data_IF_235445740477
#
_entry.id   IF_235445740477
#
_cell.length_a   1.000
_cell.length_b   1.000
_cell.length_c   1.000
_cell.angle_alpha   90.00
_cell.angle_beta   90.00
_cell.angle_gamma   90.00
#
_symmetry.space_group_name_H-M   'P 1'
#
loop_
_entity.id
_entity.type
_entity.pdbx_description
1 polymer ?
#
# COMPACT_ATOMS: atom_id res chain seq x y z
N UNK A 1 -14.78 -5.11 -26.30
CA UNK A 1 -13.97 -4.09 -26.37
C UNK A 1 -14.60 -2.75 -25.63
N UNK A 2 -15.33 -2.26 -25.71
CA UNK A 2 -16.02 -1.14 -25.31
C UNK A 2 -15.95 -1.05 -23.43
N UNK A 3 -16.46 -1.46 -22.56
CA UNK A 3 -16.19 -1.88 -21.09
C UNK A 3 -15.24 -1.12 -21.33
N UNK A 4 -13.85 -2.10 -21.66
CA UNK A 4 -12.35 -1.55 -20.93
C UNK A 4 -12.04 -0.45 -21.61
N UNK A 5 -12.06 0.41 -22.46
CA UNK A 5 -12.15 1.69 -22.74
C UNK A 5 -12.64 2.69 -22.07
N UNK A 6 -14.02 2.21 -21.81
CA UNK A 6 -14.69 3.44 -20.51
C UNK A 6 -14.04 2.80 -19.40
N UNK A 7 -13.35 2.15 -18.76
CA UNK A 7 -12.63 1.62 -17.28
C UNK A 7 -11.68 2.61 -17.75
N UNK A 8 -11.05 2.47 -18.78
CA UNK A 8 -9.55 3.42 -19.02
C UNK A 8 -10.30 4.75 -18.68
N UNK A 9 -11.19 5.48 -19.31
CA UNK A 9 -11.26 6.70 -19.79
C UNK A 9 -11.69 6.82 -18.06
N UNK A 10 -12.62 6.43 -17.36
CA UNK A 10 -12.78 6.77 -15.90
C UNK A 10 -11.38 6.67 -14.97
N UNK A 11 -10.56 5.77 -15.14
CA UNK A 11 -9.18 5.67 -14.70
C UNK A 11 -8.31 6.78 -15.33
N UNK A 12 -8.25 7.33 -16.20
CA UNK A 12 -7.70 8.69 -16.84
C UNK A 12 -8.16 9.98 -16.35
N UNK A 13 -9.48 9.95 -16.04
CA UNK A 13 -10.06 11.34 -15.40
C UNK A 13 -9.51 11.16 -13.99
N UNK A 14 -10.03 9.75 -13.07
CA UNK A 14 -9.64 9.66 -11.62
C UNK A 14 -8.42 10.20 -11.51
N UNK A 15 -7.37 9.78 -12.48
CA UNK A 15 -5.96 9.56 -11.88
C UNK A 15 -5.67 11.25 -12.10
N UNK A 16 -6.14 11.96 -13.60
CA UNK A 16 -5.67 13.29 -13.56
C UNK A 16 -6.51 14.14 -11.86
N UNK A 17 -7.96 14.09 -11.64
CA UNK A 17 -8.12 14.64 -10.76
C UNK A 17 -7.31 13.94 -9.07
N UNK A 18 -6.72 12.91 -8.81
CA UNK A 18 -5.90 12.40 -7.57
C UNK A 18 -4.80 13.46 -7.67
N UNK A 19 -4.34 13.49 -9.01
CA UNK A 19 -2.76 13.96 -9.17
C UNK A 19 -2.79 15.77 -8.71
N UNK A 20 -3.98 16.46 -9.46
CA UNK A 20 -4.64 17.74 -8.88
C UNK A 20 -5.11 17.83 -8.09
N UNK A 21 -5.29 16.78 -6.61
CA UNK A 21 -6.35 16.95 -5.77
C UNK A 21 -5.50 16.15 -4.67
N UNK A 22 -4.35 15.97 -4.13
CA UNK A 22 -3.81 14.80 -3.69
C UNK A 22 -3.77 14.67 -2.27
N UNK A 23 -4.83 15.59 -1.32
CA UNK A 23 -5.24 15.70 -0.47
C UNK A 23 -6.26 14.71 -0.32
N UNK A 24 -7.19 15.02 -1.42
CA UNK A 24 -8.63 14.31 -1.58
C UNK A 24 -8.45 12.96 -1.84
N UNK A 25 -7.27 12.89 -2.47
CA UNK A 25 -7.16 11.26 -2.96
C UNK A 25 -6.24 10.57 -1.98
N UNK A 26 -5.49 10.77 -1.08
CA UNK A 26 -5.07 10.63 -0.06
C UNK A 26 -5.81 10.23 0.93
N UNK A 27 -6.91 11.08 1.53
CA UNK A 27 -8.19 10.57 2.17
C UNK A 27 -9.10 9.30 1.48
N UNK A 28 -9.20 9.44 0.17
CA UNK A 28 -10.47 8.98 -0.22
C UNK A 28 -9.91 7.58 -0.61
N UNK A 29 -8.30 7.45 -0.60
CA UNK A 29 -7.35 6.21 -0.60
C UNK A 29 -7.40 5.03 1.12
N UNK A 30 -7.30 6.17 2.11
CA UNK A 30 -7.29 5.69 3.49
C UNK A 30 -8.65 5.38 3.89
N UNK A 31 -9.85 6.17 3.53
CA UNK A 31 -10.50 5.57 3.85
C UNK A 31 -11.49 4.73 3.34
N UNK A 32 -10.75 4.43 1.86
CA UNK A 32 -11.10 3.20 1.19
C UNK A 32 -9.86 2.08 1.83
N UNK A 33 -8.63 1.88 2.37
CA UNK A 33 -8.44 0.99 3.01
C UNK A 33 -9.08 0.28 4.39
N UNK A 34 -9.30 1.62 5.13
CA UNK A 34 -10.07 1.52 6.28
C UNK A 34 -11.37 0.34 6.04
N UNK A 35 -11.80 0.96 5.03
CA UNK A 35 -13.31 -0.09 4.65
C UNK A 35 -12.56 -1.08 4.91
N UNK A 36 -11.71 -1.62 3.52
CA UNK A 36 -11.39 -3.00 2.74
C UNK A 36 -11.04 -3.81 4.30
N UNK A 37 -9.87 -3.38 5.30
CA UNK A 37 -9.53 -3.75 6.48
C UNK A 37 -10.27 -4.01 7.33
N UNK A 38 -11.72 -3.36 8.03
CA UNK A 38 -13.20 -3.54 8.69
C UNK A 38 -13.31 -4.99 7.98
N UNK A 39 -14.01 -4.41 7.01
CA UNK A 39 -14.49 -5.91 6.22
C UNK A 39 -13.63 -7.03 6.27
N UNK A 40 -11.96 -6.95 5.87
CA UNK A 40 -11.50 -8.20 6.42
C UNK A 40 -11.66 -8.80 7.94
N UNK A 41 -11.31 -7.55 9.35
CA UNK A 41 -11.72 -8.10 10.10
C UNK A 41 -13.13 -8.57 10.73
N UNK A 42 -14.72 -8.07 10.13
CA UNK A 42 -15.86 -8.67 9.91
C UNK A 42 -15.60 -10.51 9.01
N UNK A 43 -15.04 -10.30 8.41
CA UNK A 43 -14.97 -11.41 7.84
C UNK A 43 -14.60 -12.62 8.29
N UNK A 44 -13.57 -12.46 9.17
CA UNK A 44 -12.51 -12.81 10.13
C UNK A 44 -13.04 -13.57 11.41
N UNK A 45 -14.42 -12.61 11.82
CA UNK A 45 -14.92 -13.13 13.18
C UNK A 45 -15.84 -13.32 12.82
N UNK A 46 -16.78 -13.59 11.24
CA UNK A 46 -17.91 -14.34 11.35
C UNK A 46 -17.45 -15.45 10.99
N UNK A 47 -16.52 -16.10 10.32
CA UNK A 47 -15.85 -17.63 10.52
C UNK A 47 -14.37 -17.88 11.36
N UNK A 48 -15.22 -17.38 12.38
CA UNK A 48 -14.01 -18.07 13.74
C UNK A 48 -14.74 -19.54 14.23
N UNK A 49 -16.10 -19.80 13.76
CA UNK A 49 -16.51 -20.83 14.06
C UNK A 49 -15.94 -22.17 13.33
N UNK A 50 -15.81 -21.63 12.34
CA UNK A 50 -15.12 -22.77 11.09
C UNK A 50 -13.25 -23.23 12.26
N UNK A 51 -12.90 -22.75 12.86
CA UNK A 51 -11.59 -23.23 13.65
C UNK A 51 -12.04 -24.27 14.28
N UNK A 52 -11.28 -25.50 14.55
CA UNK A 52 -11.42 -26.64 15.08
C UNK A 52 -10.75 -26.41 16.52
N UNK A 53 -9.67 -25.50 16.31
CA UNK A 53 -9.05 -25.56 17.93
C UNK A 53 -9.33 -24.04 18.24
N UNK A 54 -9.74 -24.29 19.76
CA UNK A 54 -9.90 -23.26 20.59
C UNK A 54 -8.88 -21.99 20.55
N UNK A 55 -7.64 -23.06 20.60
CA UNK A 55 -6.17 -21.41 20.53
C UNK A 55 -6.34 -21.04 19.14
N UNK A 56 -6.68 -21.48 18.32
CA UNK A 56 -6.77 -20.71 16.63
C UNK A 56 -8.17 -19.55 16.70
N UNK A 57 -9.47 -20.28 17.40
CA UNK A 57 -10.39 -19.48 17.74
C UNK A 57 -9.89 -17.92 18.32
N UNK A 58 -9.33 -18.35 19.38
CA UNK A 58 -8.85 -16.95 20.43
C UNK A 58 -7.56 -16.15 19.47
N UNK A 59 -6.62 -16.55 18.56
CA UNK A 59 -6.24 -15.84 17.86
C UNK A 59 -6.79 -15.32 16.79
N UNK A 60 -7.84 -16.06 15.82
CA UNK A 60 -8.30 -15.44 14.90
C UNK A 60 -9.46 -14.42 15.12
N UNK A 61 -10.20 -14.65 16.24
CA UNK A 61 -10.88 -13.41 16.98
C UNK A 61 -10.32 -12.45 17.14
N UNK A 62 -8.93 -12.03 18.11
CA UNK A 62 -8.09 -11.33 18.70
C UNK A 62 -7.68 -10.51 17.55
N UNK A 63 -7.03 -11.25 16.31
CA UNK A 63 -6.92 -10.59 15.43
C UNK A 63 -8.02 -9.74 14.61
N UNK A 64 -9.15 -10.53 14.45
CA UNK A 64 -10.66 -9.47 13.93
C UNK A 64 -10.48 -8.36 14.14
N UNK A 65 -11.04 -8.52 16.29
CA UNK A 65 -11.19 -7.52 16.95
C UNK A 65 -9.92 -6.25 16.42
N UNK A 66 -8.48 -6.75 16.28
CA UNK A 66 -7.72 -5.96 16.08
C UNK A 66 -8.23 -5.20 14.47
N UNK A 67 -8.03 -5.70 13.71
CA UNK A 67 -8.52 -5.24 12.70
C UNK A 67 -9.48 -4.32 12.29
N UNK A 68 -10.63 -4.85 13.57
CA UNK A 68 -11.98 -3.91 13.23
C UNK A 68 -11.31 -2.83 13.88
N UNK A 69 -10.87 -2.76 14.91
CA UNK A 69 -10.20 -1.86 16.25
C UNK A 69 -9.21 -0.84 15.46
N UNK A 70 -8.58 -0.95 14.75
CA UNK A 70 -7.04 -0.58 13.73
C UNK A 70 -8.04 0.36 12.14
N UNK A 71 -9.18 -0.66 11.67
CA UNK A 71 -9.80 0.58 11.16
C UNK A 71 -10.98 1.45 11.19
N UNK A 72 -11.57 1.68 12.30
CA UNK A 72 -12.46 2.28 13.30
C UNK A 72 -11.55 3.45 13.58
N UNK A 73 -10.21 3.22 14.05
CA UNK A 73 -9.40 4.16 14.23
C UNK A 73 -8.91 5.20 13.00
N UNK A 74 -8.91 4.30 11.67
CA UNK A 74 -8.58 5.01 10.57
C UNK A 74 -9.27 5.50 9.90
N UNK A 75 -10.90 5.40 10.55
CA UNK A 75 -12.43 6.06 9.94
C UNK A 75 -12.18 6.66 10.35
N UNK A 76 -12.09 6.91 11.88
CA UNK A 76 -12.94 8.08 12.69
C UNK A 76 -12.39 9.69 12.27
N UNK A 77 -11.15 9.57 12.05
CA UNK A 77 -10.07 10.68 11.71
C UNK A 77 -8.73 10.19 10.49
N UNK A 78 -9.43 10.16 9.52
CA UNK A 78 -8.91 9.74 8.08
C UNK A 78 -7.58 10.57 7.97
N UNK A 79 -7.72 12.33 8.58
CA UNK A 79 -6.23 13.13 8.02
C UNK A 79 -5.77 12.51 9.19
N UNK A 80 -5.55 12.38 10.22
CA UNK A 80 -4.61 12.24 11.12
C UNK A 80 -4.03 10.12 11.06
N UNK A 81 -4.94 9.78 10.40
CA UNK A 81 -4.51 8.47 9.75
C UNK A 81 -3.47 8.47 8.73
N UNK A 82 -3.68 9.19 7.74
CA UNK A 82 -2.71 9.50 6.69
C UNK A 82 -1.51 9.91 6.86
N UNK A 83 -1.31 10.93 7.93
CA UNK A 83 -0.19 11.63 8.38
C UNK A 83 0.55 10.10 9.18
N UNK A 84 -0.17 9.75 10.36
CA UNK A 84 0.51 8.62 10.81
C UNK A 84 0.58 7.28 10.01
N UNK A 85 0.01 6.94 8.84
CA UNK A 85 0.53 6.16 8.18
C UNK A 85 1.65 6.41 6.84
N UNK A 86 2.13 7.65 6.83
CA UNK A 86 3.22 7.89 6.22
C UNK A 86 4.08 7.81 6.67
N UNK A 87 4.53 8.41 8.06
CA UNK A 87 5.27 8.25 9.07
C UNK A 87 5.67 6.78 9.47
N UNK A 88 4.42 5.92 9.87
CA UNK A 88 4.51 4.44 9.77
C UNK A 88 5.63 4.08 8.83
N UNK A 89 4.99 3.65 6.97
CA UNK A 89 5.33 3.57 6.11
C UNK A 89 7.22 4.03 6.06
N UNK A 90 7.76 5.53 6.42
CA UNK A 90 9.00 5.72 6.32
C UNK A 90 9.61 4.86 7.49
N UNK A 91 9.50 4.72 8.65
CA UNK A 91 10.15 4.24 9.46
C UNK A 91 10.33 2.50 8.80
N UNK A 92 9.43 1.84 8.56
CA UNK A 92 9.09 0.26 7.82
C UNK A 92 10.14 0.63 7.00
N UNK A 93 10.14 1.97 5.96
CA UNK A 93 11.95 1.91 4.68
C UNK A 93 12.73 1.95 5.25
N UNK A 94 12.66 2.46 6.60
CA UNK A 94 14.32 2.78 7.18
C UNK A 94 14.56 1.56 8.01
N UNK A 95 14.05 0.46 8.35
CA UNK A 95 14.02 -0.67 9.03
C UNK A 95 14.65 -2.06 8.48
N UNK A 96 13.65 -1.66 6.98
CA UNK A 96 13.72 -2.29 5.46
C UNK A 96 15.02 -2.05 5.04
N UNK A 97 15.91 -0.89 4.65
CA UNK A 97 16.79 -0.62 4.40
C UNK A 97 17.91 -0.61 5.21
N UNK A 98 17.87 -1.16 6.78
CA UNK A 98 18.70 -1.03 7.69
C UNK A 98 18.81 -2.34 7.66
N UNK A 99 18.18 -3.37 7.28
CA UNK A 99 18.08 -4.76 7.26
C UNK A 99 18.57 -5.55 5.67
N UNK A 100 19.02 -4.68 4.64
CA UNK A 100 19.47 -4.77 3.55
C UNK A 100 20.94 -4.48 3.94
N UNK A 101 20.85 -3.19 4.41
CA UNK A 101 22.39 -3.09 4.86
C UNK A 101 23.24 -4.10 5.53
N UNK A 102 22.81 -4.52 6.60
CA UNK A 102 23.12 -5.43 7.47
C UNK A 102 23.56 -6.92 6.92
N UNK A 103 22.21 -7.42 5.58
CA UNK A 103 22.20 -8.05 4.39
C UNK A 103 23.04 -8.27 3.76
N UNK A 104 23.35 -7.30 3.24
CA UNK A 104 24.80 -6.92 1.92
C UNK A 104 25.92 -6.73 2.82
N UNK A 105 26.12 -6.30 3.62
CA UNK A 105 27.15 -6.06 4.65
C UNK A 105 28.02 -7.63 4.89
N UNK A 106 26.79 -9.14 5.37
CA UNK A 106 27.55 -10.04 5.69
C UNK A 106 27.32 -11.07 4.55
N UNK A 107 26.74 -10.92 3.36
CA UNK A 107 26.53 -11.79 2.41
C UNK A 107 28.05 -11.73 1.28
N UNK A 108 28.55 -12.92 0.88
CA UNK A 108 29.47 -13.32 -0.29
C UNK A 108 28.81 -13.74 -1.82
N UNK A 109 27.52 -13.22 -1.75
CA UNK A 109 26.99 -13.61 -3.42
C UNK A 109 27.50 -12.49 -4.20
N UNK A 110 27.53 -12.51 -5.16
CA UNK A 110 28.16 -12.06 -6.19
C UNK A 110 27.21 -10.48 -6.60
N UNK A 111 26.18 -10.81 -5.72
CA UNK A 111 25.31 -9.83 -5.84
C UNK A 111 25.36 -8.70 -4.38
N UNK A 112 25.90 -8.66 -4.02
CA UNK A 112 25.97 -8.36 -2.69
C UNK A 112 25.96 -6.42 -2.73
N UNK A 113 26.50 -6.05 -3.67
CA UNK A 113 26.61 -4.87 -4.37
C UNK A 113 25.35 -4.39 -4.55
N UNK A 114 24.37 -4.82 -5.29
CA UNK A 114 22.99 -4.78 -5.38
C UNK A 114 22.19 -4.54 -4.06
N UNK A 115 22.13 -5.33 -3.23
CA UNK A 115 21.67 -5.45 -2.31
C UNK A 115 22.23 -4.29 -1.13
N UNK A 116 23.79 -3.72 -1.14
CA UNK A 116 23.57 -2.70 -0.05
C UNK A 116 23.36 -1.51 -1.11
N UNK A 117 22.91 -1.08 -2.26
CA UNK A 117 22.36 -0.25 -3.22
C UNK A 117 21.35 0.18 -2.71
N UNK A 118 20.50 -1.13 -2.89
CA UNK A 118 19.12 -0.77 -2.29
C UNK A 118 19.08 -0.50 -0.87
N UNK A 119 19.64 -0.97 -0.18
CA UNK A 119 19.19 -0.67 1.11
C UNK A 119 19.57 0.52 1.57
N UNK A 120 20.43 1.32 0.66
CA UNK A 120 20.84 2.87 0.62
C UNK A 120 19.98 3.45 0.13
N UNK A 121 19.24 3.02 -0.75
CA UNK A 121 18.42 3.90 -1.21
C UNK A 121 17.12 3.86 -0.30
N UNK A 122 16.59 2.77 -0.22
CA UNK A 122 15.29 2.52 1.05
C UNK A 122 15.44 3.03 2.20
N UNK A 123 16.42 2.97 2.80
CA UNK A 123 17.10 3.88 4.01
C UNK A 123 16.71 5.48 3.77
N UNK A 124 17.39 5.88 2.90
CA UNK A 124 17.59 7.41 2.26
C UNK A 124 15.70 7.41 2.21
N UNK A 125 14.76 7.05 1.36
CA UNK A 125 13.83 7.03 1.05
C UNK A 125 13.42 7.34 2.62
N UNK A 126 12.99 6.07 3.64
CA UNK A 126 12.70 6.12 4.82
C UNK A 126 13.12 7.19 5.72
N UNK A 127 14.11 7.45 5.50
CA UNK A 127 14.69 8.70 6.73
C UNK A 127 14.25 10.08 5.43
N UNK A 128 14.19 10.81 3.98
CA UNK A 128 12.99 11.35 3.89
C UNK A 128 11.84 11.77 4.10
N UNK A 129 11.09 10.61 4.30
CA UNK A 129 9.66 10.78 4.77
C UNK A 129 9.84 10.88 6.35
N UNK A 130 10.68 10.17 6.80
CA UNK A 130 10.01 10.93 8.71
C UNK A 130 11.03 11.94 8.83
N UNK A 131 11.82 12.67 8.19
CA UNK A 131 12.61 14.11 8.68
C UNK A 131 11.81 15.51 8.08
N UNK A 132 11.13 15.02 6.72
CA UNK A 132 10.23 15.70 5.79
C UNK A 132 8.28 15.70 6.71
N UNK A 133 8.22 14.74 7.58
CA UNK A 133 6.96 14.63 8.29
C UNK A 133 6.72 15.60 8.96
N UNK A 134 5.55 16.32 9.25
CA UNK A 134 4.37 15.96 8.64
C UNK A 134 4.41 16.60 7.70
N UNK A 135 4.76 17.36 7.06
CA UNK A 135 4.32 18.30 5.88
C UNK A 135 4.69 17.94 4.51
N UNK A 136 5.14 16.80 4.14
CA UNK A 136 5.39 15.90 2.69
C UNK A 136 4.33 14.83 2.59
N UNK A 137 3.78 14.45 4.08
CA UNK A 137 2.60 13.58 3.95
C UNK A 137 1.72 13.48 3.25
N UNK A 138 0.85 15.07 2.86
CA UNK A 138 0.40 15.72 2.59
C UNK A 138 -0.34 15.61 1.05
N UNK A 139 0.60 15.29 0.26
CA UNK A 139 1.32 15.58 -1.26
C UNK A 139 1.31 14.04 -1.68
N UNK A 140 2.49 13.10 -0.78
CA UNK A 140 2.93 11.84 -1.44
C UNK A 140 2.19 10.86 -1.82
N UNK A 141 1.24 10.45 -0.88
CA UNK A 141 0.06 9.22 -0.72
C UNK A 141 -0.69 9.84 -1.84
N UNK A 142 -1.26 10.73 -1.87
CA UNK A 142 -2.33 10.84 -2.94
C UNK A 142 -1.78 11.13 -4.49
N UNK A 143 -0.36 11.96 -4.63
CA UNK A 143 0.22 11.52 -6.48
C UNK A 143 0.57 10.34 -6.36
N UNK A 144 1.43 9.72 -5.18
CA UNK A 144 1.32 8.30 -5.79
C UNK A 144 0.40 7.53 -6.43
N UNK A 145 -0.90 7.13 -5.53
CA UNK A 145 -2.13 6.91 -5.99
C UNK A 145 -2.39 7.33 -6.87
N UNK A 146 -2.82 8.88 -7.57
CA UNK A 146 -2.75 8.98 -9.02
C UNK A 146 -1.74 8.50 -10.07
N UNK A 147 -1.13 8.10 -9.74
CA UNK A 147 0.45 8.11 -10.90
C UNK A 147 0.08 6.25 -11.03
N UNK A 148 -0.23 5.25 -9.52
CA UNK A 148 -0.39 4.41 -9.80
C UNK A 148 -1.89 4.13 -10.84
N UNK A 149 -3.12 4.98 -10.24
CA UNK A 149 -4.33 4.89 -11.10
C UNK A 149 -3.91 5.08 -13.10
N UNK A 150 -3.33 6.34 -13.04
CA UNK A 150 -2.86 6.29 -14.49
C UNK A 150 -2.52 4.96 -15.21
N UNK A 151 -0.99 4.46 -14.29
CA UNK A 151 -0.71 3.33 -15.07
C UNK A 151 -1.38 2.07 -15.45
N UNK A 152 -2.50 1.94 -14.99
CA UNK A 152 -3.28 1.27 -14.69
C UNK A 152 -4.26 1.51 -15.92
N UNK A 153 -4.55 2.45 -16.16
CA UNK A 153 -5.30 3.19 -17.32
C UNK A 153 -4.49 2.65 -18.47
N UNK A 154 -3.13 2.86 -18.54
CA UNK A 154 -2.08 2.84 -19.93
C UNK A 154 -2.72 0.85 -19.71
N UNK A 155 -2.11 0.13 -18.80
CA UNK A 155 -2.19 -0.55 -18.70
C UNK A 155 -3.29 -1.80 -19.32
N UNK A 156 -4.59 -1.26 -19.13
CA UNK A 156 -5.85 -1.41 -19.56
C UNK A 156 -5.92 -1.28 -20.83
N UNK A 157 -5.74 -0.15 -21.76
CA UNK A 157 -5.47 0.05 -22.95
C UNK A 157 -4.55 -0.58 -23.86
N UNK A 158 -3.27 -1.22 -23.39
CA UNK A 158 -2.62 -2.22 -24.31
C UNK A 158 -3.71 -3.44 -25.02
N UNK A 159 -3.70 -3.39 -25.94
CA UNK A 159 -4.21 -4.95 -26.99
C UNK A 159 -3.72 -5.74 -25.84
N UNK A 160 -4.11 -6.60 -25.50
CA UNK A 160 -3.70 -8.19 -25.13
C UNK A 160 -3.34 -9.14 -26.40
N UNK A 161 -3.03 -8.99 -27.20
CA UNK A 161 -2.23 -9.80 -28.30
C UNK A 161 -0.50 -10.04 -28.00
N UNK A 162 -0.19 -11.01 -27.15
CA UNK A 162 0.38 -12.28 -27.39
C UNK A 162 0.05 -13.05 -27.62
N UNK A 163 0.13 -13.32 -28.66
CA UNK A 163 0.04 -14.53 -29.76
C UNK A 163 0.71 -15.96 -29.38
N UNK A 164 -0.53 -16.96 -29.02
CA UNK A 164 0.38 -18.03 -28.46
C UNK A 164 1.62 -18.30 -28.93
N UNK A 165 2.39 -18.55 -28.44
CA UNK A 165 3.84 -19.24 -28.93
C UNK A 165 3.82 -20.23 -29.77
N UNK A 166 3.84 -20.01 -30.96
CA UNK A 166 3.67 -21.12 -32.00
C UNK A 166 4.85 -21.88 -31.41
N UNK A 167 4.72 -23.41 -31.13
CA UNK A 167 5.42 -24.55 -31.58
C UNK A 167 7.30 -24.16 -31.05
#
# INVERSE_FOLDING_TARGET
>A
MNTRRIAAIFLIVASIAAILLPFASATLLTIGLGGIVFVAGLNQLLRIGDIPNNQGKLFKGLSGLLYIGGAVFILIDPIDSEISLTLFAGVLLLVEGLMELATGASSNASARGLVVVDGIVTAVLGLLLVIEWPSDSLWALGTIFGVSLFLSALNLLKPTDAPPAAS
#
